data_IF_525518899390
#
_entry.id   IF_525518899390
#
_cell.length_a   1.000
_cell.length_b   1.000
_cell.length_c   1.000
_cell.angle_alpha   90.00
_cell.angle_beta   90.00
_cell.angle_gamma   90.00
#
_symmetry.space_group_name_H-M   'P 1'
#
loop_
_entity.id
_entity.type
_entity.pdbx_description
1 polymer ?
#
# COMPACT_ATOMS: atom_id res chain seq x y z
N UNK A 1 -13.76 7.90 -37.25
CA UNK A 1 -13.51 8.20 -36.48
C UNK A 1 -13.54 6.70 -35.96
N UNK A 2 -12.02 6.60 -34.98
CA UNK A 2 -12.10 5.10 -34.18
C UNK A 2 -12.61 5.94 -32.63
N UNK A 3 -13.46 4.86 -32.31
CA UNK A 3 -14.25 4.52 -31.05
C UNK A 3 -13.72 3.85 -30.14
N UNK A 4 -13.39 4.18 -28.88
CA UNK A 4 -12.62 3.36 -27.89
C UNK A 4 -13.66 3.46 -26.73
N UNK A 5 -13.49 2.00 -25.97
CA UNK A 5 -13.86 1.72 -24.74
C UNK A 5 -13.01 1.23 -23.82
N UNK A 6 -13.28 1.63 -22.81
CA UNK A 6 -12.29 1.00 -21.43
C UNK A 6 -12.57 -1.02 -21.37
N UNK A 7 -11.67 -1.62 -20.85
CA UNK A 7 -12.32 -2.95 -20.52
C UNK A 7 -11.76 -3.26 -18.90
N UNK A 8 -11.39 -2.21 -18.07
CA UNK A 8 -11.62 -1.99 -16.79
C UNK A 8 -12.17 -3.12 -15.85
N UNK A 9 -13.58 -2.88 -15.88
CA UNK A 9 -13.99 -4.15 -15.60
C UNK A 9 -13.92 -5.48 -15.22
N UNK A 10 -13.16 -5.79 -16.69
CA UNK A 10 -12.48 -7.49 -17.04
C UNK A 10 -11.77 -7.51 -16.31
N UNK A 11 -10.42 -6.69 -16.27
CA UNK A 11 -9.26 -6.64 -16.44
C UNK A 11 -9.11 -6.48 -14.51
N UNK A 12 -9.71 -5.84 -13.89
CA UNK A 12 -9.99 -5.34 -12.04
C UNK A 12 -11.23 -6.52 -11.64
N UNK A 13 -11.91 -7.08 -12.69
CA UNK A 13 -12.33 -8.18 -11.91
C UNK A 13 -13.75 -7.53 -11.29
N UNK A 14 -14.07 -6.32 -11.79
CA UNK A 14 -15.64 -5.46 -10.92
C UNK A 14 -16.68 -5.80 -12.30
N UNK A 15 -16.77 -6.51 -12.90
CA UNK A 15 -17.63 -7.22 -14.04
C UNK A 15 -19.12 -7.26 -13.29
N UNK A 16 -20.26 -6.15 -13.16
CA UNK A 16 -21.29 -5.99 -12.40
C UNK A 16 -21.22 -5.61 -11.14
N UNK A 17 -20.08 -4.79 -10.68
CA UNK A 17 -20.02 -4.10 -9.71
C UNK A 17 -19.46 -2.87 -9.96
N UNK A 18 -20.96 -2.04 -10.56
CA UNK A 18 -20.68 -0.56 -10.85
C UNK A 18 -20.34 0.30 -9.86
N UNK A 19 -20.28 -0.06 -8.57
CA UNK A 19 -20.72 1.06 -7.78
C UNK A 19 -19.07 0.64 -7.33
N UNK A 20 -18.44 -0.07 -6.97
CA UNK A 20 -17.41 -0.39 -6.93
C UNK A 20 -16.12 0.38 -8.00
N UNK A 21 -16.45 -0.11 -9.12
CA UNK A 21 -15.60 0.66 -10.07
C UNK A 21 -15.89 2.42 -10.03
N UNK A 22 -17.34 2.85 -9.49
CA UNK A 22 -17.46 4.22 -9.78
C UNK A 22 -16.15 4.58 -8.29
N UNK A 23 -16.28 3.75 -7.15
CA UNK A 23 -15.51 4.18 -6.03
C UNK A 23 -13.70 4.66 -6.71
N UNK A 24 -13.80 3.30 -7.67
CA UNK A 24 -11.93 3.02 -8.19
C UNK A 24 -11.80 4.22 -9.03
N UNK A 25 -12.89 4.21 -10.11
CA UNK A 25 -12.64 5.41 -10.96
C UNK A 25 -11.90 7.07 -10.48
N UNK A 26 -13.10 7.24 -8.98
CA UNK A 26 -12.93 8.82 -8.66
C UNK A 26 -11.54 8.61 -7.81
N UNK A 27 -10.83 7.51 -7.29
CA UNK A 27 -9.43 7.68 -6.80
C UNK A 27 -8.56 7.61 -8.30
N UNK A 28 -8.68 6.97 -9.56
CA UNK A 28 -7.87 6.77 -10.21
C UNK A 28 -7.73 8.31 -11.27
N UNK A 29 -8.78 8.93 -11.00
CA UNK A 29 -8.96 10.63 -11.60
C UNK A 29 -8.80 11.35 -10.60
N UNK A 30 -8.37 11.59 -9.25
CA UNK A 30 -8.35 12.58 -8.23
C UNK A 30 -6.95 12.42 -7.48
N UNK A 31 -6.80 11.14 -7.25
CA UNK A 31 -6.33 10.69 -6.47
C UNK A 31 -6.23 10.42 -5.09
N UNK A 32 -5.62 10.84 -3.69
CA UNK A 32 -5.91 10.30 -2.66
C UNK A 32 -6.94 11.11 -2.13
N UNK A 33 -8.40 10.27 -1.55
CA UNK A 33 -9.36 11.26 -1.22
C UNK A 33 -9.59 10.32 0.53
N UNK A 34 -10.28 12.05 1.55
CA UNK A 34 -11.44 11.01 2.32
C UNK A 34 -12.13 10.65 2.13
N UNK A 35 -12.73 9.30 2.82
CA UNK A 35 -14.09 8.67 2.91
C UNK A 35 -15.36 9.22 2.44
N UNK A 36 -15.07 11.14 3.12
CA UNK A 36 -16.59 11.67 3.01
C UNK A 36 -16.54 12.15 1.70
N UNK A 37 -15.40 12.90 1.33
CA UNK A 37 -15.31 13.57 -0.33
C UNK A 37 -15.32 12.02 -1.23
N UNK A 38 -14.92 11.11 -0.51
CA UNK A 38 -14.98 9.89 -1.92
C UNK A 38 -16.40 9.34 -2.18
N UNK A 39 -17.17 9.66 -0.94
CA UNK A 39 -18.50 9.30 -1.06
C UNK A 39 -19.51 10.27 -1.71
N UNK A 40 -19.49 11.40 -1.25
CA UNK A 40 -20.30 12.82 -2.16
C UNK A 40 -19.87 12.32 -3.67
N UNK A 41 -18.77 12.34 -4.01
CA UNK A 41 -18.16 12.53 -5.28
C UNK A 41 -18.68 11.08 -6.07
N UNK A 42 -17.96 9.97 -5.50
CA UNK A 42 -18.82 8.27 -6.30
C UNK A 42 -20.40 8.56 -6.46
N UNK A 43 -21.18 8.91 -5.41
CA UNK A 43 -21.96 9.13 -5.17
C UNK A 43 -22.92 9.86 -6.76
N UNK A 44 -22.12 10.35 -7.33
CA UNK A 44 -22.57 11.06 -8.52
C UNK A 44 -22.56 10.02 -10.05
N UNK A 45 -21.45 8.84 -9.96
CA UNK A 45 -21.51 7.84 -10.89
C UNK A 45 -23.03 7.15 -10.95
N UNK A 46 -22.75 6.34 -9.34
CA UNK A 46 -23.43 5.06 -9.02
C UNK A 46 -24.18 5.99 -7.77
N UNK A 47 -25.23 5.54 -7.40
CA UNK A 47 -25.40 5.79 -5.53
C UNK A 47 -24.68 5.02 -4.37
N UNK A 48 -24.83 5.93 -3.65
CA UNK A 48 -24.45 5.72 -2.06
C UNK A 48 -24.64 5.89 -1.28
N UNK A 49 -25.84 5.23 -0.47
CA UNK A 49 -26.29 5.93 0.72
C UNK A 49 -25.92 6.63 1.80
N UNK A 50 -24.89 5.36 2.11
CA UNK A 50 -24.37 6.31 3.72
C UNK A 50 -22.90 5.78 3.34
N UNK A 51 -22.05 6.55 4.33
CA UNK A 51 -21.02 6.21 4.70
C UNK A 51 -20.75 4.23 5.29
N UNK A 52 -21.46 3.76 5.50
CA UNK A 52 -21.20 2.65 6.06
C UNK A 52 -21.57 1.37 4.76
N UNK A 53 -22.12 1.69 3.30
CA UNK A 53 -21.89 1.25 2.29
C UNK A 53 -20.60 1.35 1.61
N UNK A 54 -20.39 2.45 1.95
CA UNK A 54 -18.73 2.97 1.35
C UNK A 54 -17.81 2.32 1.69
N UNK A 55 -17.98 1.92 2.90
CA UNK A 55 -16.96 1.66 4.34
C UNK A 55 -17.18 0.22 2.75
N UNK A 56 -18.13 -0.61 3.20
CA UNK A 56 -18.15 -2.09 3.29
C UNK A 56 -17.31 -2.33 1.63
N UNK A 57 -17.88 -1.18 0.64
CA UNK A 57 -16.97 -1.47 -0.89
C UNK A 57 -15.51 -1.01 -0.43
N UNK A 58 -15.44 -0.30 0.36
CA UNK A 58 -13.81 -0.02 0.99
C UNK A 58 -12.94 -1.59 1.10
N UNK A 59 -13.53 -2.33 2.05
CA UNK A 59 -13.15 -3.48 2.43
C UNK A 59 -13.28 -4.43 1.57
N UNK A 60 -13.91 -4.42 0.57
CA UNK A 60 -14.16 -5.48 -0.38
C UNK A 60 -12.95 -5.12 -1.63
N UNK A 61 -12.73 -3.90 -2.12
CA UNK A 61 -11.75 -3.14 -2.81
C UNK A 61 -10.73 -3.62 -2.10
N UNK A 62 -10.06 -3.55 -0.85
CA UNK A 62 -8.91 -3.50 -0.25
C UNK A 62 -8.00 -5.26 -0.43
N UNK A 63 -9.59 -5.80 -0.10
CA UNK A 63 -9.11 -7.27 0.03
C UNK A 63 -8.76 -7.56 -1.15
N UNK A 64 -9.28 -6.60 -2.04
CA UNK A 64 -8.63 -7.28 -4.08
C UNK A 64 -7.57 -6.46 -4.31
N UNK A 65 -6.84 -5.63 -3.23
CA UNK A 65 -5.53 -5.04 -3.35
C UNK A 65 -5.50 -3.79 -4.25
N UNK A 66 -7.27 -3.64 -4.82
CA UNK A 66 -6.84 -2.20 -5.55
C UNK A 66 -7.01 -0.78 -4.92
N UNK A 67 -7.25 -1.08 -3.61
CA UNK A 67 -6.94 0.28 -2.78
C UNK A 67 -6.03 0.22 -1.78
N UNK A 68 -5.52 0.98 -1.22
CA UNK A 68 -5.25 1.10 0.44
C UNK A 68 -5.28 2.32 0.87
N UNK A 69 -5.41 2.16 2.13
CA UNK A 69 -5.30 3.16 3.24
C UNK A 69 -4.05 4.13 3.14
N UNK A 70 -3.66 5.17 3.10
CA UNK A 70 -2.65 6.40 3.17
C UNK A 70 -2.67 6.49 4.95
N UNK A 71 -4.03 6.70 5.79
CA UNK A 71 -4.26 6.97 7.13
C UNK A 71 -5.38 5.50 7.62
N UNK A 72 -4.71 5.59 8.70
CA UNK A 72 -5.54 4.45 9.85
C UNK A 72 -6.99 4.72 9.53
N UNK A 73 -7.94 3.53 9.64
CA UNK A 73 -9.25 3.54 9.31
C UNK A 73 -9.76 4.01 10.43
N UNK A 74 -10.99 4.71 10.12
CA UNK A 74 -12.18 5.16 11.86
C UNK A 74 -11.51 6.42 12.19
N UNK A 75 -10.74 6.99 12.29
CA UNK A 75 -10.34 8.47 12.16
C UNK A 75 -11.36 9.61 12.10
N UNK A 76 -11.38 10.43 13.08
CA UNK A 76 -12.48 11.33 13.44
C UNK A 76 -12.80 12.13 12.30
N UNK A 77 -11.74 12.84 10.86
CA UNK A 77 -11.95 13.47 9.69
C UNK A 77 -11.78 12.55 9.20
N UNK A 78 -12.18 11.18 8.93
CA UNK A 78 -12.39 10.31 7.82
C UNK A 78 -10.84 9.75 7.30
N UNK A 79 -10.67 8.42 6.82
CA UNK A 79 -9.77 8.20 6.31
C UNK A 79 -9.27 8.39 5.18
N UNK A 80 -8.00 8.58 4.48
CA UNK A 80 -7.63 8.99 3.60
C UNK A 80 -6.89 7.35 2.94
N UNK A 81 -7.88 7.48 1.74
CA UNK A 81 -7.86 6.25 0.73
C UNK A 81 -7.43 6.31 -0.75
N UNK A 82 -6.20 6.16 -1.47
CA UNK A 82 -5.77 5.66 -2.10
C UNK A 82 -5.84 4.67 -3.16
N UNK A 83 -5.98 4.50 -4.27
CA UNK A 83 -5.55 3.19 -5.23
C UNK A 83 -4.65 2.88 -5.42
N UNK A 84 -4.52 1.34 -5.31
CA UNK A 84 -2.85 0.31 -5.10
C UNK A 84 -2.05 0.11 -6.94
N UNK A 85 -2.87 0.77 -7.54
CA UNK A 85 -2.46 0.78 -8.97
C UNK A 85 -1.43 1.87 -9.30
N UNK A 86 -0.41 2.19 -7.99
CA UNK A 86 0.61 3.23 -8.34
C UNK A 86 1.72 1.97 -8.95
N UNK A 87 2.50 2.72 -10.08
CA UNK A 87 4.15 2.02 -10.49
C UNK A 87 4.86 2.12 -9.05
N UNK A 88 5.96 1.12 -9.11
CA UNK A 88 6.59 1.10 -7.99
C UNK A 88 7.50 2.72 -7.74
N UNK A 89 7.79 2.69 -6.53
CA UNK A 89 8.34 4.48 -5.93
C UNK A 89 7.07 5.70 -5.75
N UNK A 90 5.71 5.22 -6.62
CA UNK A 90 4.94 6.69 -6.62
C UNK A 90 3.99 6.68 -5.18
N UNK A 91 3.71 5.35 -4.57
CA UNK A 91 3.30 4.83 -3.36
C UNK A 91 3.82 4.75 -2.21
N UNK A 92 5.40 4.94 -2.35
CA UNK A 92 5.79 5.54 -1.03
C UNK A 92 6.03 7.09 -0.91
N UNK A 93 6.06 8.07 -1.97
CA UNK A 93 6.18 9.25 -2.19
C UNK A 93 4.78 9.70 -1.15
N UNK A 94 3.17 9.08 -2.38
CA UNK A 94 2.49 9.21 -1.39
C UNK A 94 2.34 9.34 0.41
N UNK A 95 2.65 8.23 0.77
CA UNK A 95 2.23 7.81 2.01
C UNK A 95 3.64 9.07 2.91
N UNK A 96 4.75 9.17 2.15
CA UNK A 96 5.61 10.83 2.88
C UNK A 96 5.13 11.61 2.86
N UNK A 97 3.92 12.26 1.95
CA UNK A 97 3.40 13.32 1.41
C UNK A 97 2.23 13.28 2.57
N UNK A 98 1.73 11.88 2.94
CA UNK A 98 0.59 12.10 4.21
C UNK A 98 0.75 11.76 5.31
N UNK A 99 2.25 11.23 5.57
CA UNK A 99 2.75 11.52 7.06
C UNK A 99 3.08 13.09 7.27
N UNK A 100 3.42 14.14 6.61
CA UNK A 100 3.81 15.72 6.40
C UNK A 100 5.09 15.48 6.51
N UNK A 101 6.07 14.45 5.73
CA UNK A 101 7.28 14.61 5.07
C UNK A 101 7.18 15.46 4.17
N UNK A 102 8.54 16.12 3.86
CA UNK A 102 8.61 17.02 2.74
C UNK A 102 8.64 16.22 1.78
N UNK A 103 8.08 16.16 0.58
CA UNK A 103 8.10 15.65 -1.00
C UNK A 103 8.85 15.81 -1.42
N UNK A 104 9.53 14.24 -1.88
CA UNK A 104 11.23 14.21 -2.83
C UNK A 104 10.79 15.45 -4.07
N UNK A 105 11.44 16.90 -4.23
CA UNK A 105 11.07 17.11 -5.75
C UNK A 105 11.70 16.21 -6.46
N UNK A 106 11.72 15.90 -7.56
CA UNK A 106 11.84 15.24 -8.60
C UNK A 106 12.50 16.80 -9.35
N UNK A 107 14.21 16.69 -9.58
CA UNK A 107 14.75 18.06 -10.27
C UNK A 107 15.89 17.34 -10.90
N UNK A 108 15.29 17.17 -11.73
CA UNK A 108 16.26 16.57 -12.87
C UNK A 108 17.88 17.57 -12.87
N UNK A 109 18.81 16.76 -12.56
CA UNK A 109 20.49 17.49 -12.64
C UNK A 109 20.96 18.23 -12.17
N UNK A 110 22.11 18.11 -11.48
CA UNK A 110 23.19 18.94 -10.70
C UNK A 110 23.30 19.25 -9.28
N UNK A 111 23.41 18.69 -7.88
CA UNK A 111 24.18 18.98 -6.95
C UNK A 111 24.58 17.97 -6.01
N UNK A 112 25.66 17.42 -5.76
CA UNK A 112 25.32 16.22 -4.50
C UNK A 112 25.17 17.21 -3.20
N UNK A 113 24.24 17.32 -2.42
CA UNK A 113 23.43 17.81 -1.46
C UNK A 113 23.80 16.58 -0.18
N UNK A 114 24.86 16.97 0.57
CA UNK A 114 25.74 15.99 1.66
C UNK A 114 24.46 15.27 2.68
N UNK A 115 23.01 15.38 2.24
CA UNK A 115 22.37 15.25 3.28
C UNK A 115 21.76 13.26 2.51
N UNK A 116 21.71 13.07 0.87
CA UNK A 116 21.30 12.24 0.69
C UNK A 116 22.01 11.03 0.75
N UNK A 117 23.63 11.37 0.91
CA UNK A 117 24.70 10.59 1.32
C UNK A 117 24.95 9.90 2.64
N UNK A 118 24.03 11.03 3.45
CA UNK A 118 23.89 10.81 5.02
C UNK A 118 22.61 9.60 5.25
N UNK A 119 21.79 9.78 4.13
CA UNK A 119 20.22 9.08 4.38
C UNK A 119 20.78 7.42 3.81
N UNK A 120 21.47 7.50 2.30
CA UNK A 120 21.72 6.21 2.04
C UNK A 120 22.70 5.59 2.83
N UNK A 121 23.73 5.97 3.56
CA UNK A 121 24.89 5.45 4.57
C UNK A 121 23.79 5.04 5.67
N UNK A 122 23.08 5.29 6.22
CA UNK A 122 21.88 5.33 6.99
C UNK A 122 21.39 4.09 6.92
N UNK A 123 20.57 3.69 5.75
CA UNK A 123 19.99 2.74 5.14
C UNK A 123 20.77 1.61 4.91
N UNK A 124 21.76 1.87 4.25
CA UNK A 124 23.32 0.60 4.53
C UNK A 124 23.91 0.28 5.84
N UNK A 125 23.72 0.91 6.88
CA UNK A 125 24.33 0.46 8.19
C UNK A 125 22.84 -0.44 8.54
N UNK A 126 21.61 -0.09 8.38
CA UNK A 126 20.41 -0.81 8.94
C UNK A 126 20.16 -1.93 8.03
N UNK A 127 20.68 -2.11 6.92
CA UNK A 127 20.73 -3.34 5.92
C UNK A 127 21.92 -4.48 6.72
N UNK A 128 23.23 -3.43 6.81
CA UNK A 128 23.93 -4.35 7.39
C UNK A 128 23.55 -4.99 8.70
N UNK A 129 23.32 -3.98 9.65
CA UNK A 129 22.37 -4.53 11.06
C UNK A 129 21.61 -6.05 10.60
N UNK A 130 20.76 -5.60 10.29
CA UNK A 130 19.30 -6.41 9.66
C UNK A 130 19.60 -7.89 9.20
N UNK A 131 21.28 -7.55 8.31
CA UNK A 131 21.43 -8.99 7.73
C UNK A 131 22.18 -9.93 8.88
N UNK A 132 22.66 -8.80 10.00
CA UNK A 132 23.96 -9.61 10.76
C UNK A 132 22.72 -10.71 11.98
N UNK A 133 21.47 -9.81 12.45
CA UNK A 133 20.10 -10.24 12.90
C UNK A 133 19.75 -11.36 11.97
N UNK A 134 19.28 -11.27 10.55
CA UNK A 134 19.23 -12.72 10.09
C UNK A 134 20.20 -13.70 9.93
N UNK A 135 21.08 -13.47 9.96
CA UNK A 135 22.23 -14.35 9.96
C UNK A 135 22.49 -15.44 11.37
N UNK A 136 22.46 -14.60 12.80
CA UNK A 136 21.98 -14.58 14.44
C UNK A 136 21.21 -15.58 14.50
N UNK A 137 19.59 -15.59 13.89
CA UNK A 137 18.77 -16.16 13.53
C UNK A 137 18.69 -17.26 13.42
N UNK A 138 19.07 -17.51 11.99
CA UNK A 138 19.52 -18.56 10.80
C UNK A 138 20.36 -19.55 11.63
N UNK A 139 21.25 -18.95 12.44
CA UNK A 139 22.45 -19.94 12.90
C UNK A 139 21.86 -20.52 14.42
N UNK A 140 20.67 -19.82 15.41
CA UNK A 140 20.10 -20.07 16.40
C UNK A 140 18.55 -21.16 15.51
N UNK A 141 18.07 -21.01 14.94
CA UNK A 141 17.42 -21.94 14.47
C UNK A 141 17.88 -23.19 14.06
N UNK A 142 19.12 -23.46 13.33
CA UNK A 142 19.45 -24.60 13.21
C UNK A 142 20.22 -25.49 14.14
N UNK A 143 20.84 -24.20 15.06
CA UNK A 143 21.39 -25.23 16.51
C UNK A 143 20.21 -25.87 17.35
N UNK A 144 19.00 -25.19 17.38
CA UNK A 144 17.67 -25.65 18.11
C UNK A 144 17.24 -26.64 16.91
N UNK A 145 17.14 -26.36 15.77
CA UNK A 145 17.05 -27.50 15.17
C UNK A 145 17.43 -28.92 15.34
N UNK A 146 18.56 -28.73 15.49
CA UNK A 146 19.54 -29.74 15.80
C UNK A 146 19.36 -30.42 16.93
N UNK A 147 19.62 -29.13 18.10
CA UNK A 147 19.30 -29.96 19.49
C UNK A 147 17.67 -30.95 19.26
N UNK A 148 16.71 -30.38 19.10
CA UNK A 148 15.32 -31.15 18.87
C UNK A 148 15.25 -32.51 17.83
N UNK A 149 16.47 -32.12 16.92
CA UNK A 149 16.61 -34.38 16.10
C UNK A 149 17.24 -35.10 17.01
N UNK A 150 18.46 -34.13 18.18
CA UNK A 150 19.11 -35.45 18.74
C UNK A 150 17.78 -35.53 19.98
N UNK A 151 17.79 -34.49 20.67
CA UNK A 151 16.39 -35.07 21.69
C UNK A 151 15.50 -36.35 20.85
N UNK A 152 14.79 -36.00 19.98
CA UNK A 152 13.91 -37.23 18.66
C UNK A 152 14.54 -38.42 18.56
N UNK A 153 15.99 -38.75 18.17
CA UNK A 153 16.63 -39.89 18.39
C UNK A 153 16.87 -40.27 19.48
N UNK A 154 17.33 -39.83 20.56
CA UNK A 154 17.33 -40.43 22.25
C UNK A 154 16.12 -41.08 22.42
N UNK A 155 14.92 -39.81 22.68
CA UNK A 155 13.48 -40.35 23.00
C UNK A 155 12.98 -41.69 22.15
N UNK A 156 13.74 -41.93 20.66
CA UNK A 156 12.97 -43.16 19.85
C UNK A 156 11.63 -42.84 19.40
N UNK A 157 11.45 -41.29 19.11
CA UNK A 157 10.75 -41.31 18.23
C UNK A 157 10.68 -40.79 16.52
#
# INVERSE_FOLDING_TARGET
MDKWRHNAYEWLGLRGRDVDMAVLAELLLRGPQTEGDLRARANRMNPIPDLGQLQAILERLAAQELILYLTPPGQRRGAVVAHNLYPPGELERLRAEQAGAPAPVEEEAARPTRATASSATALADEVAVLRAEVETLRSTVQDLAGEVQALKAVLGA
#
